data_IF_143020910405
#
_entry.id   IF_143020910405
#
_cell.length_a   1.000
_cell.length_b   1.000
_cell.length_c   1.000
_cell.angle_alpha   90.00
_cell.angle_beta   90.00
_cell.angle_gamma   90.00
#
_symmetry.space_group_name_H-M   'P 1'
#
loop_
_entity.id
_entity.type
_entity.pdbx_description
1 polymer ?
#
# COMPACT_ATOMS: atom_id res chain seq x y z
N UNK A 1 5.93 5.27 -4.85
CA UNK A 1 7.09 4.21 -5.60
C UNK A 1 6.06 3.20 -6.16
N UNK A 2 6.48 2.11 -7.13
CA UNK A 2 5.59 0.55 -7.22
C UNK A 2 4.52 1.07 -8.22
N UNK A 3 4.23 0.06 -7.97
CA UNK A 3 2.48 -0.22 -9.03
C UNK A 3 0.85 -0.07 -8.34
N UNK A 4 0.35 -0.36 -8.87
CA UNK A 4 -1.42 -0.02 -8.73
C UNK A 4 -1.81 -1.39 -8.67
N UNK A 5 -2.63 -2.22 -8.00
CA UNK A 5 -3.52 -2.97 -8.35
C UNK A 5 -3.71 -3.40 -9.84
N UNK A 6 -3.57 -3.96 -10.63
CA UNK A 6 -3.70 -4.44 -12.02
C UNK A 6 -4.69 -6.04 -11.66
N UNK A 7 -5.27 -6.04 -12.72
CA UNK A 7 -6.38 -7.45 -13.41
C UNK A 7 -5.39 -8.23 -14.31
N UNK A 8 -4.33 -7.66 -14.08
CA UNK A 8 -2.97 -8.60 -15.39
C UNK A 8 -2.48 -9.22 -14.21
N UNK A 9 -2.60 -9.08 -13.25
CA UNK A 9 -1.42 -9.59 -12.17
C UNK A 9 -2.58 -10.65 -10.81
N UNK A 10 -2.81 -11.81 -11.49
CA UNK A 10 -3.77 -12.51 -10.78
C UNK A 10 -3.22 -12.55 -9.12
N UNK A 11 -2.29 -12.49 -8.97
CA UNK A 11 -1.62 -12.94 -7.50
C UNK A 11 -2.36 -11.02 -6.52
N UNK A 12 -2.16 -10.20 -7.17
CA UNK A 12 -2.89 -9.06 -6.59
C UNK A 12 -4.22 -9.24 -5.71
N UNK A 13 -5.11 -10.34 -6.17
CA UNK A 13 -6.30 -10.31 -5.53
C UNK A 13 -6.34 -11.12 -3.78
N UNK A 14 -5.07 -11.68 -3.59
CA UNK A 14 -4.70 -12.60 -2.43
C UNK A 14 -3.25 -12.13 -1.85
N UNK A 15 -2.42 -11.74 -2.67
CA UNK A 15 -1.11 -11.32 -2.36
C UNK A 15 -0.19 -9.98 -2.11
N UNK A 16 -0.95 -9.15 -2.58
CA UNK A 16 -0.74 -7.54 -3.25
C UNK A 16 -1.15 -6.97 -1.95
N UNK A 17 -0.01 -6.05 -1.43
CA UNK A 17 -0.21 -4.80 -0.24
C UNK A 17 -0.48 -3.37 -1.14
N UNK A 18 -1.14 -2.40 -1.18
CA UNK A 18 -1.00 -1.21 -1.07
C UNK A 18 -0.79 0.09 0.06
N UNK A 19 0.23 0.74 0.21
CA UNK A 19 0.32 1.54 1.38
C UNK A 19 0.29 3.18 0.85
N UNK A 20 -0.23 3.72 2.30
CA UNK A 20 -0.10 5.16 1.67
C UNK A 20 1.44 5.76 2.27
N UNK A 21 1.84 7.12 1.73
CA UNK A 21 2.88 7.48 2.77
C UNK A 21 2.55 7.44 4.45
N UNK A 22 1.72 7.67 4.71
CA UNK A 22 1.66 7.38 6.16
C UNK A 22 1.70 6.36 6.77
N UNK A 23 0.99 5.14 6.05
CA UNK A 23 1.33 4.20 6.81
C UNK A 23 2.70 2.96 6.71
N UNK A 24 3.24 3.53 5.68
CA UNK A 24 4.89 2.74 5.37
C UNK A 24 5.75 3.43 6.67
N UNK A 25 5.37 5.25 6.97
CA UNK A 25 5.86 5.14 7.82
C UNK A 25 5.96 5.24 9.22
N UNK A 26 4.49 5.06 9.91
CA UNK A 26 4.20 4.19 10.89
C UNK A 26 4.65 2.79 10.70
N UNK A 27 4.80 1.70 9.99
CA UNK A 27 5.52 0.75 9.91
C UNK A 27 7.00 0.91 9.85
N UNK A 28 7.75 2.44 10.46
CA UNK A 28 8.96 2.29 10.42
C UNK A 28 9.84 2.49 9.45
N UNK A 29 9.18 2.05 8.16
CA UNK A 29 10.39 2.84 6.91
C UNK A 29 10.39 4.46 6.93
N UNK A 30 11.91 4.73 6.58
CA UNK A 30 12.61 5.88 6.50
C UNK A 30 12.20 6.70 5.36
N UNK A 31 12.07 6.11 4.19
CA UNK A 31 11.55 6.06 2.81
C UNK A 31 10.11 5.00 2.59
N UNK A 32 9.23 5.89 2.59
CA UNK A 32 8.26 5.08 2.09
C UNK A 32 8.29 4.09 1.09
N UNK A 33 9.06 4.38 0.13
CA UNK A 33 9.40 3.72 -1.54
C UNK A 33 10.34 2.39 -1.57
N UNK A 34 10.95 2.51 0.03
CA UNK A 34 11.48 1.16 0.52
C UNK A 34 10.61 0.24 1.13
N UNK A 35 9.31 0.68 1.30
CA UNK A 35 8.31 -0.54 1.60
C UNK A 35 7.70 -1.90 0.46
N UNK A 36 8.11 -0.54 -1.16
CA UNK A 36 7.79 -1.66 -2.09
C UNK A 36 9.07 -3.16 -2.06
N UNK A 37 8.04 -3.97 -2.82
CA UNK A 37 9.10 -5.53 -2.64
C UNK A 37 9.19 -6.44 -1.18
N UNK A 38 8.38 -5.62 -0.27
CA UNK A 38 8.87 -6.34 0.91
C UNK A 38 7.76 -7.14 1.42
N UNK A 39 7.94 -7.93 1.91
CA UNK A 39 6.64 -9.32 2.03
C UNK A 39 6.34 -8.81 3.32
N UNK A 40 4.75 -8.76 3.27
CA UNK A 40 3.95 -9.03 4.69
C UNK A 40 3.55 -10.14 5.29
N UNK A 41 3.29 -10.44 6.54
CA UNK A 41 2.29 -11.70 7.09
C UNK A 41 1.24 -10.99 8.32
N UNK A 42 0.21 -10.53 7.40
CA UNK A 42 -0.47 -9.52 8.76
C UNK A 42 -1.98 -10.39 8.33
N UNK A 43 -2.85 -10.55 9.35
CA UNK A 43 -4.48 -10.57 9.23
C UNK A 43 -4.42 -12.44 8.70
N UNK A 44 -3.78 -12.86 8.54
CA UNK A 44 -3.63 -14.54 8.03
C UNK A 44 -3.62 -14.70 6.74
N UNK A 45 -3.06 -13.41 6.17
CA UNK A 45 -2.40 -12.91 4.87
C UNK A 45 -1.44 -13.04 4.74
N UNK A 46 -0.34 -13.69 3.78
CA UNK A 46 1.48 -13.72 3.10
C UNK A 46 0.76 -12.77 2.06
N UNK A 47 1.68 -11.85 1.38
CA UNK A 47 2.12 -11.32 0.05
C UNK A 47 3.21 -10.11 0.42
N UNK A 48 3.53 -9.64 -0.52
CA UNK A 48 4.03 -8.37 -1.09
C UNK A 48 3.47 -7.29 -1.32
N UNK A 49 4.46 -6.19 -0.81
CA UNK A 49 3.75 -4.59 -1.31
C UNK A 49 4.47 -4.30 -2.35
N UNK A 50 3.60 -3.94 -3.09
CA UNK A 50 3.57 -3.80 -4.71
C UNK A 50 3.41 -2.14 -5.00
N UNK A 51 2.97 -1.43 -4.03
CA UNK A 51 3.24 0.20 -3.64
C UNK A 51 3.38 0.60 -3.00
N UNK A 52 3.54 2.31 -3.09
CA UNK A 52 3.41 3.20 -2.03
C UNK A 52 2.47 4.55 -2.76
N UNK A 53 1.63 4.80 -2.65
CA UNK A 53 0.57 5.99 -2.86
C UNK A 53 0.68 7.07 -2.02
N UNK A 54 0.68 8.03 -2.50
CA UNK A 54 0.81 9.29 -1.78
C UNK A 54 -0.56 9.39 -0.80
N UNK A 55 -0.52 10.32 0.09
CA UNK A 55 -1.49 9.88 1.41
C UNK A 55 -2.87 11.20 0.58
N UNK A 56 -3.86 10.56 0.73
CA UNK A 56 -4.78 11.30 0.43
C UNK A 56 -5.27 11.76 1.45
N UNK A 57 -5.80 13.45 1.61
CA UNK A 57 -7.10 13.89 2.61
C UNK A 57 -8.43 13.81 2.13
N UNK A 58 -9.42 12.47 2.31
CA UNK A 58 -10.27 12.95 2.02
C UNK A 58 -11.04 13.57 2.97
N UNK A 59 -10.92 14.97 2.80
CA UNK A 59 -11.71 16.08 3.57
C UNK A 59 -13.29 15.58 2.40
N UNK A 60 -14.26 15.00 3.59
CA UNK A 60 -15.47 14.71 2.70
C UNK A 60 -16.09 16.71 2.17
N UNK A 61 -16.07 16.12 0.99
CA UNK A 61 -16.88 17.60 0.05
C UNK A 61 -18.54 17.25 1.03
N UNK A 62 -18.82 17.20 2.12
CA UNK A 62 -19.74 17.45 3.32
C UNK A 62 -20.28 19.63 2.48
N UNK A 63 -20.11 19.79 1.58
CA UNK A 63 -20.83 20.93 1.55
C UNK A 63 -21.91 21.57 2.51
N UNK A 64 -21.84 23.03 2.94
CA UNK A 64 -22.25 23.53 3.68
C UNK A 64 -24.17 22.93 3.99
#
# INVERSE_FOLDING_TARGET
AGRLFSRDFTTDAEGALLLNETAARDLGYADPAGAVGKRFSQWGREGEVVGVVKDFNYESLHNA
#
